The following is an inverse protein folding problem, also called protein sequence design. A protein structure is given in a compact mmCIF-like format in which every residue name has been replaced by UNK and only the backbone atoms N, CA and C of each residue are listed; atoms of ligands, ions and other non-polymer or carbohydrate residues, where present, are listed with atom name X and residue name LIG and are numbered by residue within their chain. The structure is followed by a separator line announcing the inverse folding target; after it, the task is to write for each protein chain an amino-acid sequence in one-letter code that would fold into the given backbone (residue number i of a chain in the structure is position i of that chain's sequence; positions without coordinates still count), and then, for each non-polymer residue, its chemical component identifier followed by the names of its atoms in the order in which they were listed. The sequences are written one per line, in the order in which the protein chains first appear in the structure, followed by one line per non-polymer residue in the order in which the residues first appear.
data_IF_094616487483
#
_entry.id   IF_094616487483
#
_cell.length_a   1.000
_cell.length_b   1.000
_cell.length_c   1.000
_cell.angle_alpha   90.00
_cell.angle_beta   90.00
_cell.angle_gamma   90.00
#
_symmetry.space_group_name_H-M   'P 1'
#
loop_
_entity.id
_entity.type
_entity.pdbx_description
1 polymer ?
#
# COMPACT_ATOMS: atom_id res chain seq x y z
N UNK A 1 14.06 16.15 8.05
CA UNK A 1 13.08 16.33 9.63
C UNK A 1 13.74 16.05 10.61
N UNK A 2 13.55 16.32 12.16
CA UNK A 2 13.56 16.16 13.15
C UNK A 2 13.43 14.69 13.48
N UNK A 3 14.19 14.04 13.97
CA UNK A 3 14.12 12.51 14.37
C UNK A 3 12.63 12.36 15.60
N UNK A 4 13.00 13.44 16.30
CA UNK A 4 11.73 13.44 17.52
C UNK A 4 10.45 13.71 16.83
N UNK A 5 10.39 14.29 15.92
CA UNK A 5 9.07 14.83 14.68
C UNK A 5 8.74 13.03 14.45
N UNK A 6 9.61 12.18 13.74
CA UNK A 6 9.25 11.09 13.33
C UNK A 6 8.49 10.21 14.38
N UNK A 7 9.82 10.54 15.53
CA UNK A 7 8.49 9.49 16.44
C UNK A 7 7.37 10.04 16.84
N UNK A 8 7.00 11.40 17.10
CA UNK A 8 5.66 11.81 17.92
C UNK A 8 4.43 11.42 16.36
N UNK A 9 5.16 11.19 14.88
CA UNK A 9 4.19 10.82 14.08
C UNK A 9 3.60 9.03 13.96
N UNK A 10 5.01 8.36 13.93
CA UNK A 10 4.92 6.87 14.74
C UNK A 10 4.03 6.89 15.75
N UNK A 11 4.13 7.32 16.99
CA UNK A 11 3.21 6.74 18.04
C UNK A 11 1.75 7.37 17.44
N UNK A 12 1.12 8.40 17.63
CA UNK A 12 -0.01 8.57 16.67
C UNK A 12 -0.88 7.96 15.93
N UNK A 13 0.19 7.63 15.32
CA UNK A 13 -0.02 6.29 14.06
C UNK A 13 -0.82 5.19 14.45
N UNK A 14 0.45 4.47 15.93
CA UNK A 14 0.22 3.52 15.75
C UNK A 14 -1.24 3.57 16.42
N UNK A 15 -1.18 4.73 17.70
CA UNK A 15 -2.47 4.41 18.39
C UNK A 15 -3.60 4.22 17.48
N UNK A 16 -3.82 4.99 16.19
CA UNK A 16 -4.84 4.60 15.19
C UNK A 16 -5.06 3.41 14.67
N UNK A 17 -3.98 2.75 14.10
CA UNK A 17 -3.92 1.44 13.78
C UNK A 17 -3.86 0.12 15.04
N UNK A 18 -4.03 0.31 15.79
CA UNK A 18 -3.27 -0.79 16.68
C UNK A 18 -4.22 -1.84 16.93
N UNK A 19 -5.48 -1.75 16.52
CA UNK A 19 -6.67 -2.91 16.32
C UNK A 19 -7.37 -3.45 15.08
N UNK A 20 -6.35 -2.98 13.92
CA UNK A 20 -7.03 -3.35 12.51
C UNK A 20 -6.46 -5.05 12.25
N UNK A 21 -7.63 -6.25 12.24
CA UNK A 21 -7.27 -7.48 11.79
C UNK A 21 -7.23 -7.46 10.23
N UNK A 22 -8.00 -6.56 9.61
CA UNK A 22 -7.69 -6.68 7.72
C UNK A 22 -6.45 -6.78 7.61
N UNK A 23 -5.13 -6.11 8.01
CA UNK A 23 -3.77 -6.03 7.24
C UNK A 23 -3.32 -4.66 6.97
N UNK A 24 -4.44 -3.98 7.28
CA UNK A 24 -3.94 -2.76 7.77
C UNK A 24 -3.55 -2.23 8.94
N UNK A 25 -2.82 -2.91 9.42
CA UNK A 25 -2.44 -2.41 10.72
C UNK A 25 -0.90 -1.61 10.97
N UNK A 26 -1.10 -1.32 12.16
CA UNK A 26 0.89 -0.91 12.34
C UNK A 26 2.00 -1.30 11.70
N UNK A 27 1.70 -2.78 11.69
CA UNK A 27 2.84 -3.39 10.75
C UNK A 27 3.23 -3.26 9.62
N UNK A 28 1.66 -3.08 8.45
CA UNK A 28 2.26 -2.51 7.65
C UNK A 28 2.31 -1.00 7.18
N UNK A 29 1.82 -0.16 8.24
CA UNK A 29 2.71 0.98 7.68
C UNK A 29 3.71 1.22 7.72
N UNK A 30 4.65 0.11 9.17
CA UNK A 30 5.92 0.36 9.55
C UNK A 30 7.05 -0.50 8.50
N UNK A 31 6.56 -1.29 7.67
CA UNK A 31 6.90 -1.94 6.71
C UNK A 31 7.04 -1.09 5.36
N UNK A 32 5.80 -0.49 5.26
CA UNK A 32 6.02 0.90 3.99
C UNK A 32 6.88 1.45 4.41
N UNK A 33 6.69 2.62 5.44
CA UNK A 33 7.66 2.79 6.03
C UNK A 33 9.09 2.87 6.05
N UNK A 34 9.87 1.68 6.28
CA UNK A 34 11.20 1.21 6.25
C UNK A 34 11.62 0.81 4.74
N UNK A 35 10.58 0.73 3.87
CA UNK A 35 10.64 0.44 2.54
C UNK A 35 10.54 1.43 1.60
N UNK A 36 9.91 2.73 2.09
CA UNK A 36 10.12 4.09 1.50
C UNK A 36 11.19 4.67 1.74
N UNK A 37 12.07 4.73 2.73
CA UNK A 37 13.14 5.37 3.29
C UNK A 37 14.03 4.55 2.63
N UNK A 38 13.90 3.17 2.67
CA UNK A 38 14.73 2.25 1.64
C UNK A 38 15.00 2.58 -0.04
N UNK A 39 13.95 2.78 -0.06
CA UNK A 39 13.88 3.63 -1.85
C UNK A 39 14.35 4.79 -1.79
N UNK A 40 14.00 6.04 -1.14
CA UNK A 40 14.32 6.75 -1.00
C UNK A 40 15.75 7.29 -0.93
N UNK A 41 16.54 5.96 0.09
CA UNK A 41 18.24 6.03 -0.12
C UNK A 41 18.60 5.91 -1.06
N UNK A 42 17.89 4.72 -1.73
CA UNK A 42 18.74 4.51 -3.08
C UNK A 42 18.48 4.88 -4.12
N UNK A 43 17.81 5.70 -4.34
CA UNK A 43 17.20 6.66 -5.70
C UNK A 43 18.43 7.97 -5.16
N UNK A 44 18.51 7.92 -3.98
CA UNK A 44 19.55 9.52 -3.65
C UNK A 44 18.31 11.05 -3.68
N UNK A 45 17.47 10.20 -3.00
CA UNK A 45 16.58 11.68 -1.98
C UNK A 45 17.14 12.08 -1.31
N UNK A 46 16.72 14.03 -1.31
CA UNK A 46 17.61 14.18 -0.46
C UNK A 46 16.36 14.96 0.72
N UNK A 47 15.11 14.21 0.58
CA UNK A 47 14.34 14.36 1.95
C UNK A 47 13.84 13.17 2.41
N UNK A 48 14.66 12.01 3.03
CA UNK A 48 14.11 10.94 3.58
C UNK A 48 12.91 11.22 4.18
N UNK A 49 13.59 12.15 5.22
CA UNK A 49 12.20 12.89 6.61
C UNK A 49 11.14 12.90 6.13
N UNK A 50 10.42 13.30 5.14
CA UNK A 50 9.58 13.71 4.26
C UNK A 50 8.90 12.36 3.46
N UNK A 51 9.73 11.70 2.65
CA UNK A 51 9.28 10.64 2.50
C UNK A 51 8.73 9.55 4.23
N UNK A 52 9.61 9.48 5.02
CA UNK A 52 9.15 8.42 6.42
C UNK A 52 8.25 9.20 6.84
N UNK A 53 7.89 10.51 7.11
CA UNK A 53 6.20 10.92 7.43
C UNK A 53 5.51 11.11 6.52
N UNK A 54 5.52 11.19 5.12
CA UNK A 54 4.49 10.44 4.47
C UNK A 54 4.03 9.15 4.35
N UNK A 55 4.94 7.89 4.24
CA UNK A 55 4.35 6.90 4.15
C UNK A 55 4.25 6.73 5.80
N UNK A 56 4.44 6.87 6.83
CA UNK A 56 3.64 6.86 8.34
C UNK A 56 2.19 7.64 8.13
N UNK A 57 2.04 8.49 7.31
CA UNK A 57 0.62 9.20 7.12
C UNK A 57 -0.55 8.37 6.32
N UNK A 58 0.05 8.04 4.71
CA UNK A 58 -0.47 7.60 3.69
C UNK A 58 -2.12 6.77 3.96
N UNK A 59 -2.08 5.83 5.25
CA UNK A 59 -3.09 5.34 5.13
C UNK A 59 -4.25 5.61 6.28
N UNK A 60 -4.04 6.56 6.56
CA UNK A 60 -4.61 7.28 8.17
C UNK A 60 -6.16 7.76 7.42
N UNK A 61 -6.44 8.20 6.17
CA UNK A 61 -7.37 8.69 5.62
C UNK A 61 -8.33 7.63 4.87
N UNK A 62 -7.89 6.39 4.71
CA UNK A 62 -8.94 5.11 4.18
C UNK A 62 -10.04 4.89 4.76
N UNK A 63 -11.13 4.87 4.03
CA UNK A 63 -12.47 4.45 4.36
C UNK A 63 -12.73 3.56 5.06
N UNK A 64 -11.83 2.57 4.95
CA UNK A 64 -12.09 1.39 5.88
C UNK A 64 -11.72 1.32 7.36
N UNK A 65 -11.14 2.22 7.92
CA UNK A 65 -10.66 2.89 9.31
C UNK A 65 -11.28 4.49 9.71
N UNK A 66 -12.31 4.79 8.91
CA UNK A 66 -12.93 5.40 9.61
C UNK A 66 -14.09 5.35 9.15
N UNK A 67 -14.88 5.96 9.85
CA UNK A 67 -16.79 6.20 9.38
C UNK A 67 -16.99 6.84 7.99
N UNK A 68 -16.27 8.29 8.05
CA UNK A 68 -16.06 8.46 6.81
C UNK A 68 -15.13 9.11 6.22
N UNK A 69 -14.81 9.12 5.10
CA UNK A 69 -13.58 10.10 4.58
C UNK A 69 -13.11 11.29 5.03
N UNK A 70 -14.27 12.15 5.64
CA UNK A 70 -14.21 13.53 6.60
C UNK A 70 -13.50 13.11 7.63
N UNK A 71 -13.98 12.05 8.57
CA UNK A 71 -13.19 11.74 9.25
C UNK A 71 -11.91 11.49 9.53
N UNK A 72 -11.59 10.52 8.65
CA UNK A 72 -9.94 10.37 8.39
C UNK A 72 -9.11 11.33 8.03
N UNK A 73 -9.99 12.97 6.78
CA UNK A 73 -8.94 13.68 6.77
C UNK A 73 -8.61 14.33 8.17
N UNK A 74 -9.99 15.10 8.93
CA UNK A 74 -9.76 15.59 10.08
C UNK A 74 -8.83 15.15 10.67
N UNK A 75 -8.41 13.67 11.38
CA UNK A 75 -7.51 12.71 12.04
C UNK A 75 -6.50 13.36 11.34
N UNK A 76 -5.90 12.88 10.21
CA UNK A 76 -4.75 13.92 9.28
C UNK A 76 -4.47 15.28 9.45
N UNK A 77 -5.51 15.85 9.17
CA UNK A 77 -5.04 17.33 9.97
C UNK A 77 -4.82 17.37 11.19
N UNK A 78 -5.58 16.87 12.07
CA UNK A 78 -4.87 16.75 13.29
C UNK A 78 -3.59 16.88 13.89
N UNK A 79 -3.05 15.81 13.65
CA UNK A 79 -1.94 15.32 13.22
C UNK A 79 -0.89 15.88 12.80
N UNK A 80 -0.98 16.38 11.57
CA UNK A 80 0.20 16.91 11.01
C UNK A 80 0.16 18.43 11.12
N UNK A 81 -0.98 19.59 11.81
CA UNK A 81 -1.30 20.59 12.72
C UNK A 81 -0.34 20.20 13.98
N UNK A 82 -0.20 19.33 14.71
CA UNK A 82 0.84 19.08 16.15
C UNK A 82 2.26 18.80 15.57
N UNK A 83 2.45 18.52 14.31
CA UNK A 83 4.04 18.46 14.22
C UNK A 83 5.21 19.99 14.40
N UNK A 84 4.49 20.97 14.55
CA UNK A 84 5.36 22.30 14.47
C UNK A 84 5.94 22.57 13.22
N UNK A 85 5.57 21.82 11.79
CA UNK A 85 6.29 21.89 10.56
C UNK A 85 5.51 23.43 9.94
N UNK A 86 6.59 24.33 8.86
CA UNK A 86 6.28 25.29 8.42
C UNK A 86 4.77 24.74 7.44
N UNK A 87 4.28 25.60 6.93
CA UNK A 87 3.20 25.07 6.04
C UNK A 87 3.17 24.39 4.84
N UNK A 88 4.25 24.65 4.14
CA UNK A 88 5.55 24.43 2.93
C UNK A 88 5.23 22.56 3.11
N UNK A 89 6.13 22.53 4.24
CA UNK A 89 6.57 21.41 4.41
C UNK A 89 4.86 20.02 4.45
N UNK A 90 4.16 20.79 5.16
CA UNK A 90 3.23 19.96 5.88
C UNK A 90 2.50 19.99 4.03
N UNK A 91 2.36 21.02 3.38
CA UNK A 91 1.30 20.71 2.21
C UNK A 91 1.71 19.46 1.13
N UNK A 92 3.70 19.29 1.13
CA UNK A 92 4.02 18.69 0.84
C UNK A 92 4.11 16.88 1.03
N UNK A 93 4.01 16.98 2.51
CA UNK A 93 4.05 15.36 2.80
C UNK A 93 2.37 15.07 2.76
N UNK A 94 1.35 16.21 2.57
CA UNK A 94 -0.01 15.50 2.71
C UNK A 94 -0.08 15.13 0.72
N UNK A 95 0.45 16.10 0.65
CA UNK A 95 -0.08 16.17 -1.32
C UNK A 95 0.79 14.52 -1.58
N UNK A 96 2.14 14.00 -0.78
CA UNK A 96 2.44 12.54 -1.16
C UNK A 96 2.14 11.40 -0.32
N UNK A 97 1.20 11.88 0.40
CA UNK A 97 0.18 10.83 1.45
C UNK A 97 -0.88 10.58 0.41
N UNK A 98 -1.51 11.48 0.08
CA UNK A 98 -2.82 11.93 -0.62
C UNK A 98 -2.70 10.56 -2.01
N UNK A 99 -1.37 11.18 -2.84
CA UNK A 99 -0.61 10.72 -4.20
C UNK A 99 -0.75 8.87 -4.21
N UNK A 100 -0.35 8.53 -2.79
CA UNK A 100 -0.25 7.03 -2.34
C UNK A 100 -1.67 6.29 -2.15
N UNK A 101 -2.32 6.95 -1.41
CA UNK A 101 -3.39 5.62 -1.52
C UNK A 101 -4.47 5.99 -2.73
N UNK A 102 -4.40 4.68 -3.11
CA UNK A 102 -5.15 3.56 -4.66
C UNK A 102 -6.59 4.38 -4.34
N UNK A 103 -7.00 5.75 -4.62
CA UNK A 103 -8.21 5.89 -5.23
C UNK A 103 -8.50 6.09 -6.80
N UNK A 104 -8.05 4.63 -7.34
CA UNK A 104 -8.23 4.20 -8.80
C UNK A 104 -7.57 5.16 -9.89
N UNK A 105 -6.27 4.52 -9.77
CA UNK A 105 -5.85 4.50 -11.60
C UNK A 105 -5.49 5.67 -11.83
N UNK A 106 -5.65 6.95 -11.01
CA UNK A 106 -5.09 8.09 -11.33
C UNK A 106 -3.43 8.18 -11.67
N UNK A 107 -2.70 7.85 -12.46
CA UNK A 107 -1.22 7.75 -12.74
C UNK A 107 -0.86 9.68 -12.69
N UNK A 108 -1.69 10.29 -12.69
CA UNK A 108 -2.07 11.73 -13.20
C UNK A 108 -0.61 12.82 -11.59
N UNK A 109 0.41 13.26 -11.59
CA UNK A 109 1.15 13.93 -10.86
C UNK A 109 2.44 13.66 -9.58
N UNK A 110 2.53 12.21 -9.97
CA UNK A 110 3.83 11.68 -9.77
C UNK A 110 5.09 12.48 -10.14
N UNK A 111 5.59 13.66 -9.67
CA UNK A 111 6.58 14.14 -10.00
C UNK A 111 7.29 14.25 -9.17
N UNK A 112 7.69 13.69 -7.96
CA UNK A 112 9.09 13.94 -7.24
C UNK A 112 9.47 12.59 -6.92
N UNK A 113 10.88 12.15 -6.43
CA UNK A 113 10.87 10.82 -6.23
C UNK A 113 10.22 10.89 -4.53
N UNK A 114 10.25 11.30 -3.57
CA UNK A 114 9.25 11.12 -2.91
C UNK A 114 8.26 10.55 -3.03
N UNK A 115 7.59 11.00 -3.63
CA UNK A 115 6.25 10.60 -4.06
C UNK A 115 6.01 9.32 -4.87
N UNK A 116 7.16 9.35 -5.48
CA UNK A 116 7.70 8.13 -6.33
C UNK A 116 8.05 6.64 -5.28
N UNK A 117 8.65 6.96 -4.95
CA UNK A 117 9.30 5.95 -3.57
C UNK A 117 8.45 5.66 -2.03
N UNK A 118 7.53 6.34 -2.05
CA UNK A 118 6.22 6.06 -0.84
C UNK A 118 5.10 5.30 -1.81
N UNK A 119 5.22 5.05 -3.08
CA UNK A 119 4.17 4.80 -4.04
C UNK A 119 4.32 3.34 -4.07
N UNK A 120 5.72 3.26 -4.76
CA UNK A 120 6.34 2.14 -4.64
C UNK A 120 6.58 0.93 -3.11
N UNK A 121 6.85 1.57 -2.23
CA UNK A 121 6.85 0.71 -1.08
C UNK A 121 5.30 0.67 -0.79
N UNK A 122 3.85 1.10 -0.68
CA UNK A 122 3.10 0.75 -0.31
C UNK A 122 2.36 -0.31 -1.47
N UNK A 123 2.95 -0.42 -2.65
CA UNK A 123 2.66 -1.50 -3.54
C UNK A 123 3.38 -2.35 -3.51
N UNK A 124 4.19 -2.33 -3.69
CA UNK A 124 5.73 -3.51 -2.94
C UNK A 124 4.83 -4.14 -1.72
N UNK A 125 4.44 -3.68 -0.65
CA UNK A 125 3.74 -4.76 0.09
C UNK A 125 2.75 -5.49 0.23
N UNK A 126 2.16 -4.93 -0.95
CA UNK A 126 0.77 -5.98 -1.22
C UNK A 126 1.61 -6.98 -2.09
N UNK A 127 2.89 -7.00 -2.65
CA UNK A 127 3.59 -8.01 -3.42
C UNK A 127 4.41 -9.57 -2.67
N UNK A 128 5.16 -10.14 -3.52
CA UNK A 128 5.61 -11.43 -2.62
C UNK A 128 5.51 -12.18 -1.53
N UNK A 129 5.87 -12.74 -0.51
CA UNK A 129 5.01 -13.27 0.53
C UNK A 129 4.20 -12.92 1.75
N UNK A 130 4.64 -11.48 1.80
CA UNK A 130 3.30 -11.03 2.34
C UNK A 130 2.24 -10.48 2.18
N UNK A 131 2.37 -10.06 0.28
CA UNK A 131 1.39 -9.89 -0.34
C UNK A 131 0.43 -10.98 -0.17
N UNK A 132 1.09 -12.01 -0.21
CA UNK A 132 0.12 -13.65 -0.43
C UNK A 132 -0.42 -13.94 0.54
N UNK A 133 -0.17 -13.53 2.02
CA UNK A 133 -0.69 -13.78 3.25
C UNK A 133 -1.67 -12.52 3.25
N UNK A 134 -1.33 -11.34 2.85
CA UNK A 134 -2.53 -10.51 3.11
C UNK A 134 -3.49 -10.59 2.42
N UNK A 135 -3.48 -11.07 1.17
CA UNK A 135 -4.90 -11.29 0.11
C UNK A 135 -5.32 -12.67 0.65
N UNK A 136 -5.07 -13.67 0.79
CA UNK A 136 -5.29 -14.97 1.81
C UNK A 136 -6.28 -14.39 3.17
N UNK A 137 -5.43 -13.53 3.83
CA UNK A 137 -6.21 -13.29 4.94
C UNK A 137 -7.56 -12.05 4.82
N UNK A 138 -7.28 -11.42 3.99
CA UNK A 138 -8.22 -10.00 3.88
C UNK A 138 -9.45 -10.75 2.85
N UNK A 139 -8.90 -11.92 1.83
CA UNK A 139 -10.11 -12.56 0.87
C UNK A 139 -11.04 -13.16 2.13
N UNK A 140 -10.83 -13.98 3.25
CA UNK A 140 -11.23 -14.58 3.83
C UNK A 140 -12.13 -13.56 4.88
N UNK A 141 -11.79 -12.49 5.46
CA UNK A 141 -12.28 -11.88 5.80
C UNK A 141 -13.61 -11.36 5.29
N UNK A 142 -13.29 -10.97 3.79
CA UNK A 142 -14.36 -10.58 2.83
C UNK A 142 -15.45 -11.84 2.22
N UNK A 143 -15.11 -12.99 3.09
CA UNK A 143 -15.65 -14.37 2.14
C UNK A 143 -15.43 -14.45 0.95
N UNK A 144 -14.50 -13.79 0.15
CA UNK A 144 -14.20 -14.33 -0.82
C UNK A 144 -13.46 -16.11 -0.76
N UNK A 145 -14.04 -16.65 -1.86
CA UNK A 145 -13.39 -18.18 -1.98
C UNK A 145 -11.95 -17.90 -2.29
N UNK A 146 -10.76 -18.68 -1.63
CA UNK A 146 -9.95 -18.90 -2.28
C UNK A 146 -9.42 -19.01 -3.54
N UNK A 147 -10.34 -20.04 -3.79
CA UNK A 147 -10.25 -20.01 -5.78
C UNK A 147 -11.51 -20.93 -6.04
N UNK A 148 -12.05 -20.69 -7.35
CA UNK A 148 -13.55 -20.76 -7.84
C UNK A 148 -12.78 -21.06 -9.57
N UNK A 149 -13.30 -22.36 -9.66
CA UNK A 149 -12.45 -22.46 -11.78
C UNK A 149 -13.81 -21.99 -12.49
N UNK A 150 -14.96 -21.74 -11.73
CA UNK A 150 -15.65 -21.50 -12.42
C UNK A 150 -15.86 -19.74 -12.79
N UNK A 151 -15.32 -18.63 -12.19
CA UNK A 151 -14.83 -17.88 -12.57
C UNK A 151 -14.30 -17.17 -13.43
N UNK A 152 -14.07 -15.89 -14.02
CA UNK A 152 -13.25 -15.68 -14.96
C UNK A 152 -12.15 -14.58 -14.46
N UNK A 153 -11.05 -14.16 -14.66
CA UNK A 153 -9.97 -13.16 -14.65
C UNK A 153 -10.73 -11.94 -15.27
N UNK A 154 -11.09 -11.04 -14.25
CA UNK A 154 -11.15 -9.67 -15.31
C UNK A 154 -10.31 -8.76 -15.54
N UNK A 155 -10.15 -8.84 -16.66
CA UNK A 155 -8.93 -7.69 -17.27
C UNK A 155 -9.67 -6.52 -17.06
N UNK A 156 -10.59 -5.82 -17.59
CA UNK A 156 -11.18 -4.69 -17.76
C UNK A 156 -12.20 -4.28 -16.95
N UNK A 157 -12.04 -3.29 -15.28
CA UNK A 157 -13.02 -3.49 -14.43
C UNK A 157 -13.45 -1.79 -13.83
N UNK A 158 -14.37 -1.27 -14.06
CA UNK A 158 -14.72 -0.23 -13.28
C UNK A 158 -14.49 -0.31 -11.70
N UNK A 159 -14.21 1.14 -11.26
CA UNK A 159 -14.11 1.04 -9.89
C UNK A 159 -15.26 0.64 -9.42
N UNK A 160 -16.56 0.09 -9.18
CA UNK A 160 -17.64 -0.42 -8.47
C UNK A 160 -17.41 -1.87 -8.72
N UNK A 161 -17.32 -2.36 -10.50
CA UNK A 161 -16.64 -3.82 -10.31
C UNK A 161 -15.38 -3.87 -9.56
N UNK A 162 -14.87 -3.51 -9.43
CA UNK A 162 -13.53 -4.14 -8.67
C UNK A 162 -13.94 -3.82 -7.13
N UNK A 163 -14.78 -3.11 -6.61
CA UNK A 163 -14.87 -3.10 -5.10
C UNK A 163 -16.03 -4.78 -4.92
N UNK A 164 -16.87 -4.63 -5.43
CA UNK A 164 -18.33 -5.69 -5.31
C UNK A 164 -18.18 -6.47 -6.48
N UNK A 165 -17.63 -6.90 -7.58
CA UNK A 165 -17.92 -7.97 -8.47
C UNK A 165 -17.65 -8.78 -7.88
N UNK A 166 -17.99 -10.20 -7.77
CA UNK A 166 -17.49 -11.62 -7.67
C UNK A 166 -16.41 -12.24 -7.99
N UNK A 167 -15.66 -12.08 -7.18
CA UNK A 167 -14.32 -12.55 -7.73
C UNK A 167 -13.53 -14.04 -6.52
N UNK A 168 -12.17 -14.16 -6.79
CA UNK A 168 -11.98 -15.19 -5.50
C UNK A 168 -10.62 -14.57 -5.32
N UNK A 169 -9.67 -15.23 -4.16
CA UNK A 169 -8.76 -14.87 -3.66
C UNK A 169 -7.41 -15.02 -4.77
N UNK A 170 -7.63 -15.88 -5.70
CA UNK A 170 -6.13 -16.74 -6.68
C UNK A 170 -6.93 -15.64 -7.61
N UNK A 171 -8.02 -15.48 -7.87
CA UNK A 171 -7.82 -14.30 -9.24
C UNK A 171 -7.95 -12.95 -9.20
N UNK A 172 -7.59 -12.40 -7.98
CA UNK A 172 -6.90 -11.28 -7.36
C UNK A 172 -5.60 -11.38 -7.48
N UNK A 173 -4.44 -12.16 -7.67
CA UNK A 173 -3.39 -11.72 -8.09
C UNK A 173 -3.09 -11.56 -9.76
N UNK A 174 -4.18 -11.86 -10.58
CA UNK A 174 -4.30 -12.08 -11.96
C UNK A 174 -4.68 -10.43 -12.21
N UNK A 175 -5.75 -10.57 -11.44
CA UNK A 175 -6.62 -8.93 -11.71
C UNK A 175 -5.77 -7.72 -10.87
N UNK A 176 -5.11 -7.74 -10.84
CA UNK A 176 -3.88 -6.74 -10.11
C UNK A 176 -2.60 -7.01 -9.18
N UNK A 177 -2.32 -7.94 -8.57
CA UNK A 177 -0.86 -8.50 -7.98
C UNK A 177 -0.02 -8.64 -8.59
N UNK A 178 -0.01 -9.31 -10.03
CA UNK A 178 0.96 -9.56 -11.12
C UNK A 178 1.33 -8.50 -11.81
N UNK A 179 0.50 -7.39 -11.97
CA UNK A 179 0.40 -5.86 -12.93
C UNK A 179 1.22 -5.02 -12.31
N UNK A 180 1.30 -5.34 -10.69
CA UNK A 180 2.04 -4.28 -9.94
C UNK A 180 3.17 -3.57 -9.90
N UNK A 181 4.44 -4.89 -10.77
CA UNK A 181 5.42 -4.92 -11.15
C UNK A 181 5.67 -3.46 -12.63
N UNK A 182 4.74 -3.71 -13.08
CA UNK A 182 4.73 -2.73 -14.62
C UNK A 182 4.82 -1.47 -13.98
N UNK A 183 4.45 -1.49 -12.52
CA UNK A 183 3.19 0.52 -12.37
C UNK A 183 4.77 0.80 -11.65
N UNK A 184 5.75 0.27 -11.53
CA UNK A 184 6.74 0.81 -10.61
C UNK A 184 7.47 2.25 -10.55
N UNK A 185 7.50 2.83 -10.27
CA UNK A 185 8.19 4.17 -10.40
C UNK A 185 10.04 4.09 -10.75
N UNK A 186 10.36 4.00 -9.31
CA UNK A 186 11.89 4.32 -9.44
C UNK A 186 12.54 3.27 -9.51
N UNK A 187 13.71 2.96 -10.49
CA UNK A 187 14.39 2.05 -10.16
C UNK A 187 14.62 0.65 -9.21
N UNK A 188 15.05 1.23 -7.80
CA UNK A 188 14.67 -0.06 -7.00
C UNK A 188 13.49 -0.40 -6.32
N UNK A 189 12.21 -0.20 -7.07
CA UNK A 189 10.89 -0.34 -6.93
C UNK A 189 10.67 -1.77 -8.05
N UNK A 190 11.47 -1.27 -9.27
CA UNK A 190 11.09 -2.39 -10.17
C UNK A 190 11.97 -3.75 -9.84
N UNK A 191 13.58 -3.10 -9.45
CA UNK A 191 13.79 -4.17 -8.90
C UNK A 191 13.55 -4.81 -7.73
N UNK A 192 13.17 -4.36 -6.88
CA UNK A 192 12.54 -5.29 -5.67
C UNK A 192 11.07 -5.65 -6.44
N UNK A 193 10.35 -5.09 -7.48
CA UNK A 193 9.08 -5.83 -7.40
C UNK A 193 9.10 -7.01 -8.36
N UNK A 194 10.40 -7.20 -9.16
CA UNK A 194 10.67 -8.75 -9.48
C UNK A 194 11.03 -9.70 -9.16
N UNK A 195 11.23 -9.77 -8.13
CA UNK A 195 11.63 -10.51 -7.29
C UNK A 195 10.38 -11.22 -6.70
N UNK A 196 9.56 -10.03 -6.14
CA UNK A 196 8.58 -10.33 -4.79
C UNK A 196 7.48 -11.27 -6.30
N UNK A 197 7.34 -10.55 -7.49
CA UNK A 197 6.31 -11.01 -8.54
C UNK A 197 6.87 -12.46 -8.94
N UNK A 198 8.07 -12.56 -8.99
CA UNK A 198 8.81 -14.29 -8.76
C UNK A 198 8.34 -15.32 -8.03
N UNK A 199 8.55 -14.67 -6.58
CA UNK A 199 7.97 -15.41 -6.06
C UNK A 199 6.36 -15.83 -5.88
N UNK A 200 5.43 -14.86 -6.41
CA UNK A 200 3.84 -14.90 -6.64
C UNK A 200 3.62 -15.48 -7.33
N UNK A 201 4.71 -16.08 -8.74
CA UNK A 201 4.24 -17.08 -9.51
C UNK A 201 4.67 -17.97 -9.27
N UNK A 202 5.56 -18.44 -8.97
CA UNK A 202 6.46 -19.52 -7.76
C UNK A 202 5.01 -19.99 -6.88
N UNK A 203 4.63 -19.26 -6.19
CA UNK A 203 3.52 -19.40 -5.29
C UNK A 203 2.34 -19.89 -5.58
N UNK A 204 1.59 -19.73 -6.67
CA UNK A 204 0.53 -19.75 -7.71
C UNK A 204 0.55 -20.74 -8.64
N UNK A 205 2.35 -21.35 -9.34
CA UNK A 205 2.19 -22.40 -9.70
C UNK A 205 1.88 -23.26 -9.10
N UNK A 206 2.70 -23.44 -7.45
CA UNK A 206 2.25 -24.81 -6.45
C UNK A 206 1.15 -24.64 -5.80
N UNK A 207 0.44 -23.74 -5.28
CA UNK A 207 -0.97 -23.55 -5.63
C UNK A 207 -1.97 -24.63 -6.59
N UNK A 208 -2.21 -24.35 -7.94
CA UNK A 208 -2.49 -25.16 -8.73
C UNK A 208 -1.70 -26.96 -9.18
N UNK A 209 -0.82 -26.63 -8.76
CA UNK A 209 -0.18 -28.32 -8.42
C UNK A 209 -1.29 -28.96 -7.32
N UNK A 210 -1.06 -28.51 -6.07
CA UNK A 210 -2.03 -28.73 -4.74
C UNK A 210 -3.62 -28.99 -5.43
N UNK A 211 -3.72 -28.09 -5.39
CA UNK A 211 -5.11 -27.77 -6.09
C UNK A 211 -5.25 -28.80 -6.74
N UNK A 212 -4.88 -29.61 -7.76
CA UNK A 212 -5.38 -30.39 -8.65
C UNK A 212 -4.16 -32.13 -8.37
N UNK A 213 -3.86 -31.95 -6.92
CA UNK A 213 -3.14 -33.37 -6.05
C UNK A 213 -2.24 -33.97 -6.90
N UNK A 214 -1.01 -33.12 -7.35
CA UNK A 214 -0.09 -33.03 -7.79
C UNK A 214 0.84 -32.71 -7.39
#
# INVERSE_FOLDING_TARGET
MDTRMIQKIEKLVKDVHSNDPSGHDWYHIDRVRNLAVYIGKNEGSPHLGRIEAAALLHDISDEKLNESEREGQEKLEKIINSLGLHNEEKEKILDIAAKVSYHGGNEAGLDTLEAMAVRDADRLDAMGAIGVARTFAYGGMKGNPMFDPSLQVRENMTREEYRHGRSSTIHHFYEKLLLLKDLMCTRTGRELAEERHKFMELFLKQFYKEWNGQ
#
